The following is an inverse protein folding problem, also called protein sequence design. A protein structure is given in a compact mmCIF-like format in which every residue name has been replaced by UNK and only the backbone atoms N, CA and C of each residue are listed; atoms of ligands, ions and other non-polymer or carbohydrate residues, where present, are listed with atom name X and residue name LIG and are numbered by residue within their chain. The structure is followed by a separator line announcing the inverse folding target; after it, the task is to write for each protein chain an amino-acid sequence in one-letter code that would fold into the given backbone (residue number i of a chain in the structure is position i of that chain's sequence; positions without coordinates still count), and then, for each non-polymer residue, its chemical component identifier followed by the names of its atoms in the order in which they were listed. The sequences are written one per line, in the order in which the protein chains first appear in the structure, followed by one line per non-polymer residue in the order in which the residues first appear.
data_IF_583196191921
#
_entry.id   IF_583196191921
#
_cell.length_a   1.000
_cell.length_b   1.000
_cell.length_c   1.000
_cell.angle_alpha   90.00
_cell.angle_beta   90.00
_cell.angle_gamma   90.00
#
_symmetry.space_group_name_H-M   'P 1'
#
loop_
_entity.id
_entity.type
_entity.pdbx_description
1 polymer ?
#
# COMPACT_ATOMS: atom_id res chain seq x y z
N UNK A 1 17.98 8.87 -5.93
CA UNK A 1 17.93 8.54 -6.74
C UNK A 1 16.94 8.35 -7.95
N UNK A 2 17.04 8.78 -9.42
CA UNK A 2 15.92 8.55 -10.16
C UNK A 2 15.81 6.88 -10.33
N UNK A 3 14.70 6.52 -9.69
CA UNK A 3 13.73 5.07 -9.75
C UNK A 3 12.80 5.07 -10.84
N UNK A 4 13.28 3.92 -11.01
CA UNK A 4 11.87 3.86 -12.28
C UNK A 4 10.67 3.31 -11.37
N UNK A 5 9.07 4.04 -11.67
CA UNK A 5 8.12 3.53 -10.50
C UNK A 5 7.32 2.43 -11.64
N UNK A 6 7.69 2.20 -12.63
CA UNK A 6 6.90 1.14 -13.27
C UNK A 6 5.58 1.50 -13.38
N UNK A 7 4.89 2.38 -12.88
CA UNK A 7 3.87 2.96 -12.50
C UNK A 7 3.34 3.64 -14.23
N UNK A 8 3.05 3.37 -15.24
CA UNK A 8 2.66 4.05 -16.42
C UNK A 8 1.58 4.71 -17.09
N UNK A 9 0.80 4.02 -16.27
CA UNK A 9 -0.77 4.55 -16.43
C UNK A 9 -0.90 4.78 -14.99
N UNK A 10 -1.58 6.09 -15.18
CA UNK A 10 -2.15 6.84 -14.04
C UNK A 10 -3.26 6.53 -13.98
N UNK A 11 -4.38 6.81 -12.49
CA UNK A 11 -5.59 6.60 -12.49
C UNK A 11 -6.46 7.41 -13.44
N UNK A 12 -7.47 8.10 -13.87
CA UNK A 12 -8.01 8.59 -14.83
C UNK A 12 -9.51 9.15 -14.30
N UNK A 13 -9.50 8.72 -13.35
CA UNK A 13 -11.09 8.99 -12.41
C UNK A 13 -12.53 8.04 -12.65
N UNK A 14 -12.28 7.49 -13.83
CA UNK A 14 -13.30 6.94 -14.53
C UNK A 14 -13.43 4.94 -13.78
N UNK A 15 -12.51 5.06 -12.81
CA UNK A 15 -12.31 3.79 -11.58
C UNK A 15 -13.22 3.40 -10.94
N UNK A 16 -13.85 2.27 -11.00
CA UNK A 16 -15.44 1.92 -9.86
C UNK A 16 -14.62 0.61 -9.30
N UNK A 17 -15.34 0.62 -8.10
CA UNK A 17 -15.24 -0.63 -7.37
C UNK A 17 -14.55 -0.40 -6.34
N UNK A 18 -14.34 -1.62 -5.46
CA UNK A 18 -13.52 -1.80 -4.20
C UNK A 18 -12.36 -1.74 -3.60
N UNK A 19 -11.24 -0.95 -3.73
CA UNK A 19 -9.84 -0.96 -3.70
C UNK A 19 -9.39 -0.90 -2.26
N UNK A 20 -8.43 -1.69 -1.37
CA UNK A 20 -7.87 -1.39 -0.43
C UNK A 20 -6.17 -0.83 -0.86
N UNK A 21 -5.83 -0.06 0.18
CA UNK A 21 -4.04 0.38 0.49
C UNK A 21 -3.90 -0.36 1.60
N UNK A 22 -2.45 -0.42 1.83
CA UNK A 22 -1.82 -0.62 2.58
C UNK A 22 -0.72 0.69 2.96
N UNK A 23 -0.39 1.91 3.99
CA UNK A 23 0.38 2.42 3.74
C UNK A 23 1.29 2.52 5.00
N UNK A 24 2.64 1.78 4.88
CA UNK A 24 3.72 1.51 5.66
C UNK A 24 4.38 2.73 5.55
N UNK A 25 5.02 3.76 6.50
CA UNK A 25 5.32 5.21 6.42
C UNK A 25 6.47 5.32 7.61
N UNK A 26 6.18 4.77 8.82
CA UNK A 26 7.40 4.88 9.48
C UNK A 26 6.55 3.94 11.14
N UNK A 27 6.71 4.42 12.02
CA UNK A 27 6.18 3.11 13.63
C UNK A 27 4.61 3.35 13.28
N UNK A 28 4.42 3.83 12.66
CA UNK A 28 2.87 3.35 12.19
C UNK A 28 2.33 2.86 11.12
N UNK A 29 1.02 1.75 10.38
CA UNK A 29 1.16 1.60 9.36
C UNK A 29 -0.74 2.00 8.86
N UNK A 30 -0.78 2.74 8.23
CA UNK A 30 -2.54 2.90 7.67
C UNK A 30 -2.82 1.80 7.00
N UNK A 31 -4.31 0.92 7.21
CA UNK A 31 -5.00 0.30 6.14
C UNK A 31 -6.54 0.86 5.72
N UNK A 32 -6.74 1.02 4.88
CA UNK A 32 -7.58 1.97 4.14
C UNK A 32 -8.54 0.77 2.85
N UNK A 33 -9.48 1.13 2.66
CA UNK A 33 -10.43 1.14 1.81
C UNK A 33 -11.15 2.30 1.38
N UNK A 34 -11.74 2.22 0.15
CA UNK A 34 -12.26 3.11 -1.31
C UNK A 34 -12.83 2.45 -1.97
N UNK A 35 -14.33 2.51 -1.81
CA UNK A 35 -15.07 2.43 -3.21
C UNK A 35 -15.46 3.79 -4.06
N UNK A 36 -15.01 3.15 -5.03
CA UNK A 36 -15.42 4.05 -6.23
C UNK A 36 -15.93 4.22 -7.55
N UNK A 37 -16.97 5.19 -8.01
CA UNK A 37 -18.21 5.56 -8.52
C UNK A 37 -17.89 5.93 -9.83
N UNK A 38 -16.32 5.99 -10.32
CA UNK A 38 -16.14 6.49 -11.76
C UNK A 38 -16.30 8.21 -11.36
N UNK A 39 -16.62 8.31 -13.03
CA UNK A 39 -16.01 10.08 -13.05
C UNK A 39 -17.03 10.96 -12.57
N UNK A 40 -18.44 10.42 -12.23
CA UNK A 40 -19.62 11.61 -11.46
C UNK A 40 -19.73 11.32 -9.89
N UNK A 41 -19.46 9.94 -9.62
CA UNK A 41 -19.78 9.92 -8.00
C UNK A 41 -18.13 9.86 -7.78
N UNK A 42 -17.20 10.16 -8.13
CA UNK A 42 -15.87 10.01 -8.19
C UNK A 42 -15.63 8.63 -6.26
N UNK A 43 -15.28 9.35 -5.11
CA UNK A 43 -15.21 8.56 -4.25
C UNK A 43 -16.50 8.24 -3.53
N UNK A 44 -17.26 7.28 -3.32
CA UNK A 44 -18.74 6.93 -2.84
C UNK A 44 -18.32 6.65 -1.15
N UNK A 45 -17.28 6.31 -1.10
CA UNK A 45 -16.90 6.38 0.60
C UNK A 45 -15.70 5.37 0.42
N UNK A 46 -14.97 6.04 1.97
CA UNK A 46 -13.79 5.55 2.26
C UNK A 46 -13.76 5.83 3.74
N UNK A 47 -12.96 4.60 4.33
CA UNK A 47 -12.99 4.31 5.68
C UNK A 47 -10.82 3.89 6.46
N UNK A 48 -11.02 3.96 7.11
CA UNK A 48 -9.50 3.64 7.33
C UNK A 48 -8.87 3.33 8.80
N UNK A 49 -8.18 2.69 9.22
CA UNK A 49 -7.79 2.07 10.35
C UNK A 49 -6.22 2.38 10.45
N UNK A 50 -5.35 3.11 11.68
CA UNK A 50 -4.18 3.44 11.82
C UNK A 50 -3.74 2.63 13.29
N UNK A 51 -2.38 1.62 12.98
CA UNK A 51 -2.07 0.83 13.81
C UNK A 51 -0.71 0.99 13.98
N UNK A 52 -0.50 1.35 15.46
CA UNK A 52 0.87 1.53 15.81
C UNK A 52 1.70 -0.40 16.17
N UNK A 53 2.97 0.17 15.39
CA UNK A 53 3.83 -0.74 15.19
C UNK A 53 4.50 -1.00 16.56
N UNK A 54 4.34 -2.02 17.37
CA UNK A 54 5.33 -2.28 18.47
C UNK A 54 6.52 -2.47 18.56
N UNK A 55 7.21 -1.55 19.06
CA UNK A 55 8.67 -1.53 19.09
C UNK A 55 9.37 -2.58 18.38
N UNK A 56 9.45 -3.24 19.52
CA UNK A 56 9.89 -4.84 19.47
C UNK A 56 9.83 -5.59 17.59
N UNK A 57 8.87 -5.40 16.89
CA UNK A 57 9.17 -5.91 15.05
C UNK A 57 9.57 -4.95 14.75
N UNK A 58 9.92 -3.86 15.28
CA UNK A 58 10.72 -2.86 14.05
C UNK A 58 12.36 -3.65 14.07
N UNK A 59 12.29 -4.44 15.18
CA UNK A 59 13.91 -4.96 15.40
C UNK A 59 13.61 -6.47 15.40
N UNK A 60 13.00 -6.76 14.78
CA UNK A 60 12.12 -8.44 14.70
C UNK A 60 12.73 -9.01 13.19
N UNK A 61 12.07 -10.03 13.03
CA UNK A 61 12.53 -10.95 11.66
C UNK A 61 11.54 -10.08 10.62
N UNK A 62 11.38 -10.53 9.51
CA UNK A 62 10.68 -9.97 7.91
C UNK A 62 9.34 -10.76 8.60
N UNK A 63 9.36 -11.92 9.01
CA UNK A 63 8.38 -12.84 9.03
C UNK A 63 6.83 -11.89 10.04
N UNK A 64 7.62 -11.96 11.07
CA UNK A 64 7.35 -11.38 12.26
C UNK A 64 6.67 -9.90 12.68
N UNK A 65 7.02 -8.66 11.54
CA UNK A 65 6.51 -7.93 10.99
C UNK A 65 5.24 -7.80 10.01
N UNK A 66 5.91 -8.73 8.84
CA UNK A 66 4.89 -8.77 8.02
C UNK A 66 3.53 -9.69 8.27
N UNK A 67 3.82 -10.61 9.21
CA UNK A 67 2.56 -11.13 9.71
C UNK A 67 1.52 -9.94 10.66
N UNK A 68 2.54 -9.25 11.41
CA UNK A 68 1.93 -8.14 11.93
C UNK A 68 0.72 -7.54 11.48
N UNK A 69 1.33 -7.07 10.44
CA UNK A 69 0.84 -6.33 9.48
C UNK A 69 -0.22 -6.73 8.32
N UNK A 70 -0.08 -7.72 8.10
CA UNK A 70 -1.16 -8.55 7.72
C UNK A 70 -2.40 -9.31 8.66
N UNK A 71 -2.02 -9.74 9.66
CA UNK A 71 -2.91 -9.21 10.42
C UNK A 71 -3.51 -8.29 10.91
N UNK A 72 -3.15 -7.01 11.11
CA UNK A 72 -3.84 -5.31 10.93
C UNK A 72 -5.24 -5.33 9.54
N UNK A 73 -4.62 -6.02 8.35
CA UNK A 73 -5.40 -5.92 7.51
C UNK A 73 -6.81 -6.59 7.67
N UNK A 74 -6.57 -7.98 8.26
CA UNK A 74 -7.46 -8.81 8.58
C UNK A 74 -8.45 -8.54 8.87
N UNK A 75 -8.02 -7.62 10.14
CA UNK A 75 -8.90 -6.94 11.37
C UNK A 75 -10.32 -6.16 10.24
N UNK A 76 -8.86 -5.47 9.89
CA UNK A 76 -9.91 -4.69 8.90
C UNK A 76 -10.92 -4.71 8.07
N UNK A 77 -10.79 -5.92 7.14
CA UNK A 77 -11.15 -6.55 6.16
C UNK A 77 -12.38 -7.18 6.82
N UNK A 78 -12.65 -7.76 8.12
CA UNK A 78 -13.56 -8.13 8.57
C UNK A 78 -14.88 -7.18 8.98
N UNK A 79 -14.34 -6.14 9.08
CA UNK A 79 -15.27 -4.89 8.91
C UNK A 79 -16.18 -4.27 8.13
N UNK A 80 -16.26 -4.76 6.73
CA UNK A 80 -16.77 -4.29 5.39
C UNK A 80 -18.01 -3.93 5.96
N UNK A 81 -18.44 -2.48 5.65
CA UNK A 81 -19.55 -2.24 6.07
C UNK A 81 -20.49 -2.45 4.72
N UNK A 82 -22.12 -1.74 4.75
CA UNK A 82 -22.73 -2.15 3.44
C UNK A 82 -22.57 -0.91 2.32
N UNK A 83 -21.57 -0.32 2.74
CA UNK A 83 -20.99 0.83 1.95
C UNK A 83 -20.07 0.50 0.77
N UNK A 84 -19.59 -0.85 0.90
CA UNK A 84 -18.18 -1.46 0.48
C UNK A 84 -18.81 -2.82 -0.61
N UNK A 85 -18.75 -2.72 -1.57
CA UNK A 85 -19.38 -3.95 -2.73
C UNK A 85 -17.82 -4.53 -3.75
N UNK A 86 -17.28 -5.89 -2.98
CA UNK A 86 -16.52 -6.88 -3.49
C UNK A 86 -17.65 -7.77 -4.27
N UNK A 87 -17.19 -7.57 -5.88
CA UNK A 87 -17.96 -8.66 -6.90
C UNK A 87 -17.17 -10.07 -6.84
N UNK A 88 -18.86 -10.44 -6.69
CA UNK A 88 -18.51 -11.74 -6.57
C UNK A 88 -17.55 -12.49 -7.17
N UNK A 89 -16.51 -13.46 -7.02
CA UNK A 89 -15.42 -14.02 -7.62
C UNK A 89 -14.38 -13.24 -8.19
N UNK A 90 -14.45 -12.53 -7.39
CA UNK A 90 -13.06 -11.16 -7.46
C UNK A 90 -12.56 -11.33 -5.95
N UNK A 91 -11.15 -10.94 -5.95
CA UNK A 91 -10.03 -10.91 -4.82
C UNK A 91 -9.74 -9.04 -4.63
N UNK A 92 -9.68 -8.79 -3.35
CA UNK A 92 -9.19 -7.44 -2.95
C UNK A 92 -8.07 -7.41 -3.22
N UNK A 93 -7.90 -6.32 -4.06
CA UNK A 93 -7.02 -5.79 -4.95
C UNK A 93 -6.49 -4.66 -3.97
N UNK A 94 -5.01 -4.78 -3.31
CA UNK A 94 -3.88 -3.84 -2.66
C UNK A 94 -3.28 -2.81 -3.21
N UNK A 95 -3.10 -1.79 -2.89
CA UNK A 95 -2.24 -0.79 -3.23
C UNK A 95 -1.34 -0.84 -1.79
N UNK A 96 0.16 -1.10 -2.04
CA UNK A 96 1.46 -1.05 -1.04
C UNK A 96 2.19 0.15 -1.51
N UNK A 97 1.51 1.00 -0.20
CA UNK A 97 2.46 2.21 -0.15
C UNK A 97 3.67 1.78 0.81
N UNK A 98 4.76 1.84 0.03
CA UNK A 98 5.51 1.23 0.99
C UNK A 98 6.98 2.19 1.07
N UNK A 99 7.18 2.71 2.23
CA UNK A 99 7.70 4.44 1.93
C UNK A 99 9.20 4.17 2.75
N UNK A 100 9.94 2.98 2.22
CA UNK A 100 11.41 2.43 2.38
C UNK A 100 12.01 2.79 0.90
N UNK A 101 13.49 2.81 0.72
CA UNK A 101 14.70 2.76 -0.87
C UNK A 101 14.44 0.96 -0.85
N UNK A 102 13.26 0.68 -1.84
CA UNK A 102 12.92 -0.21 -2.86
C UNK A 102 14.15 -0.36 -4.39
N UNK A 103 14.34 -1.15 -5.06
CA UNK A 103 14.56 -1.72 -6.32
C UNK A 103 13.58 -1.67 -6.36
N UNK A 104 12.92 -1.33 -7.18
CA UNK A 104 11.32 -1.36 -8.02
C UNK A 104 11.63 -2.77 -9.33
N UNK A 105 11.27 -3.50 -9.24
CA UNK A 105 10.76 -4.58 -10.49
C UNK A 105 9.95 -5.03 -11.66
N UNK A 106 8.66 -4.33 -11.07
CA UNK A 106 7.41 -4.32 -11.76
C UNK A 106 6.95 -3.62 -11.26
N UNK A 107 5.38 -3.34 -11.41
CA UNK A 107 4.45 -2.59 -10.72
C UNK A 107 4.30 -2.92 -9.36
N UNK A 108 3.99 -4.33 -9.01
CA UNK A 108 3.49 -4.86 -8.24
C UNK A 108 5.16 -5.80 -7.78
N UNK A 109 6.27 -5.75 -8.08
CA UNK A 109 7.51 -6.21 -7.35
C UNK A 109 9.02 -5.03 -6.88
N UNK A 110 9.24 -5.58 -5.56
CA UNK A 110 10.30 -5.09 -5.32
C UNK A 110 10.77 -5.01 -3.83
N UNK A 111 12.47 -5.31 -4.48
CA UNK A 111 13.54 -5.90 -3.94
C UNK A 111 13.79 -4.58 -2.69
N UNK A 112 13.89 -4.68 -1.95
CA UNK A 112 14.36 -3.79 -0.17
C UNK A 112 15.72 -3.91 -0.23
N UNK A 113 16.31 -1.82 -0.62
CA UNK A 113 17.64 -2.24 -0.30
C UNK A 113 18.05 -1.95 1.02
N UNK A 114 17.69 -0.94 1.68
CA UNK A 114 17.94 -0.62 3.27
C UNK A 114 16.41 -0.47 3.71
N UNK A 115 16.71 -1.28 5.70
CA UNK A 115 15.96 -0.31 6.28
C UNK A 115 16.33 1.29 6.73
N UNK A 116 15.29 2.04 6.73
CA UNK A 116 15.44 3.30 7.50
C UNK A 116 14.47 3.45 8.52
N UNK A 117 14.67 4.90 9.16
CA UNK A 117 13.15 5.64 9.81
C UNK A 117 13.35 4.62 10.96
N UNK A 118 14.71 3.96 11.84
CA UNK A 118 14.38 3.26 12.61
C UNK A 118 14.15 2.00 12.89
N UNK A 119 13.43 1.47 11.57
CA UNK A 119 13.58 0.10 11.07
C UNK A 119 15.20 -0.58 11.11
N UNK A 120 15.09 -2.04 11.53
CA UNK A 120 16.23 -2.84 11.72
C UNK A 120 16.02 -4.24 11.77
N UNK A 121 14.37 -4.34 10.82
CA UNK A 121 14.06 -5.96 10.77
C UNK A 121 15.22 -6.55 9.91
N UNK A 122 15.62 -8.33 10.20
CA UNK A 122 16.26 -8.51 9.96
C UNK A 122 15.64 -9.72 8.65
N UNK A 123 16.22 -10.41 7.73
CA UNK A 123 15.78 -11.34 6.40
C UNK A 123 15.13 -10.62 5.78
N UNK A 124 14.67 -9.61 5.26
CA UNK A 124 13.76 -8.54 4.40
C UNK A 124 15.01 -8.26 3.51
N UNK A 125 16.07 -7.45 3.36
CA UNK A 125 17.12 -6.67 2.98
C UNK A 125 17.65 -7.74 1.77
N UNK A 126 17.50 -7.45 0.75
CA UNK A 126 17.78 -8.20 -0.81
C UNK A 126 16.40 -9.00 -1.22
N UNK A 127 14.99 -8.83 -0.34
CA UNK A 127 13.75 -9.75 -0.78
C UNK A 127 13.04 -9.13 -1.19
N UNK A 128 11.79 -9.13 -1.95
CA UNK A 128 10.72 -8.66 -2.65
C UNK A 128 9.80 -8.57 -1.44
N UNK A 129 9.35 -7.28 -1.30
CA UNK A 129 8.60 -6.90 -0.32
C UNK A 129 7.11 -7.36 -0.04
N UNK A 130 6.97 -7.42 -1.34
CA UNK A 130 5.55 -7.63 -1.95
C UNK A 130 5.04 -9.47 -1.41
N UNK A 131 6.44 -9.78 -1.91
CA UNK A 131 5.97 -11.58 -1.71
C UNK A 131 6.09 -11.40 -0.60
N UNK A 132 6.91 -10.76 0.24
CA UNK A 132 6.86 -11.43 1.99
C UNK A 132 5.51 -10.67 2.30
N UNK A 133 4.73 -9.93 1.96
CA UNK A 133 3.25 -9.32 2.57
C UNK A 133 2.17 -10.58 1.77
N UNK A 134 2.12 -11.32 0.36
CA UNK A 134 1.70 -11.99 -0.09
C UNK A 134 1.37 -13.35 0.92
N UNK A 135 2.94 -13.80 1.26
CA UNK A 135 3.29 -14.96 1.85
C UNK A 135 2.40 -14.99 3.42
N UNK A 136 2.42 -13.49 4.19
CA UNK A 136 1.74 -13.26 5.37
C UNK A 136 0.44 -13.32 5.13
N UNK A 137 -0.14 -12.68 4.27
CA UNK A 137 -1.51 -13.03 3.78
C UNK A 137 -2.00 -14.07 3.39
N UNK A 138 -1.28 -15.22 2.85
CA UNK A 138 -1.45 -16.74 2.86
C UNK A 138 -1.80 -17.53 4.12
N UNK A 139 -0.61 -17.25 4.81
CA UNK A 139 -0.85 -17.56 5.73
C UNK A 139 -1.48 -17.33 7.28
N UNK A 140 -2.45 -16.65 6.63
CA UNK A 140 -3.46 -16.04 7.37
C UNK A 140 -4.77 -16.31 6.77
N UNK A 141 -4.53 -16.99 5.39
CA UNK A 141 -5.71 -17.62 4.83
C UNK A 141 -6.96 -16.10 4.09
N UNK A 142 -5.74 -14.50 3.95
CA UNK A 142 -6.59 -13.29 3.37
C UNK A 142 -7.12 -13.78 1.96
N UNK A 143 -8.37 -13.36 1.51
CA UNK A 143 -8.71 -13.72 0.39
C UNK A 143 -7.91 -12.14 -0.50
N UNK A 144 -6.74 -11.43 -0.28
CA UNK A 144 -6.75 -10.43 -1.19
C UNK A 144 -5.31 -10.57 -1.88
N UNK A 145 -4.90 -9.41 -3.07
CA UNK A 145 -3.31 -9.42 -3.55
C UNK A 145 -3.35 -8.35 -3.77
N UNK A 146 -1.98 -8.05 -3.46
CA UNK A 146 -1.23 -6.86 -4.13
C UNK A 146 -1.10 -6.40 -5.64
N UNK A 147 -1.46 -5.42 -5.62
CA UNK A 147 -1.76 -5.53 -7.19
C UNK A 147 -0.89 -3.98 -7.98
N UNK A 148 -0.20 -3.12 -6.58
CA UNK A 148 0.64 -2.26 -6.81
C UNK A 148 1.70 -2.14 -5.64
N UNK A 149 3.08 -1.67 -5.69
CA UNK A 149 3.81 -1.51 -5.09
C UNK A 149 4.33 -0.30 -5.46
N UNK A 150 3.86 1.17 -4.51
CA UNK A 150 4.22 2.63 -4.87
C UNK A 150 4.87 2.99 -3.83
N UNK A 151 6.18 4.06 -4.19
CA UNK A 151 6.32 5.26 -3.21
C UNK A 151 5.27 6.02 -2.85
N UNK A 152 5.48 6.80 -1.96
CA UNK A 152 4.62 7.69 -1.05
C UNK A 152 4.42 8.95 -2.21
N UNK A 153 5.51 9.10 -2.96
CA UNK A 153 5.14 10.40 -3.51
C UNK A 153 4.75 9.75 -4.83
N UNK A 154 5.02 8.60 -5.50
CA UNK A 154 3.79 8.34 -6.49
C UNK A 154 2.19 8.02 -6.30
N UNK A 155 2.07 7.52 -5.20
CA UNK A 155 0.92 7.82 -4.32
C UNK A 155 0.46 8.80 -4.66
N UNK A 156 1.04 9.67 -4.19
CA UNK A 156 0.54 11.31 -4.15
C UNK A 156 0.24 11.85 -5.32
N UNK A 157 1.32 11.45 -6.14
CA UNK A 157 0.80 11.62 -8.01
C UNK A 157 -0.35 11.09 -8.54
N UNK A 158 -0.67 9.53 -8.33
CA UNK A 158 -1.10 9.04 -8.61
C UNK A 158 -3.26 9.03 -7.90
N UNK A 159 -3.02 9.70 -6.86
CA UNK A 159 -3.69 10.29 -6.06
C UNK A 159 -4.49 11.27 -6.53
N UNK A 160 -3.78 12.69 -6.98
CA UNK A 160 -4.08 13.72 -6.99
C UNK A 160 -4.40 13.68 -8.69
N UNK A 161 -3.71 12.91 -9.68
CA UNK A 161 -3.78 12.62 -10.81
C UNK A 161 -5.87 11.91 -11.05
N UNK A 162 -6.01 10.74 -10.44
CA UNK A 162 -6.91 10.90 -10.53
C UNK A 162 -8.27 12.17 -10.46
N UNK A 163 -7.91 12.96 -9.57
CA UNK A 163 -9.07 14.17 -9.34
C UNK A 163 -8.90 15.37 -10.49
N UNK A 164 -7.32 15.54 -10.83
CA UNK A 164 -7.24 16.90 -11.79
C UNK A 164 -6.12 16.33 -13.00
N UNK A 165 -6.45 15.66 -14.57
CA UNK A 165 -5.55 15.45 -15.55
C UNK A 165 -4.77 16.23 -15.77
N UNK A 166 -4.65 17.43 -15.52
CA UNK A 166 -3.31 18.33 -15.33
C UNK A 166 -1.89 17.84 -14.79
N UNK A 167 -1.94 17.10 -13.78
CA UNK A 167 -1.25 16.76 -12.66
C UNK A 167 0.02 15.76 -12.99
N UNK A 168 1.41 16.70 -13.03
CA UNK A 168 2.42 16.42 -13.96
C UNK A 168 3.25 15.51 -13.09
N UNK A 169 3.20 16.11 -11.51
CA UNK A 169 4.57 16.16 -10.52
C UNK A 169 3.83 16.36 -9.35
N UNK A 170 4.31 15.31 -7.84
CA UNK A 170 3.80 15.27 -7.05
C UNK A 170 5.11 15.66 -6.05
N UNK A 171 5.02 16.50 -4.93
CA UNK A 171 6.37 17.15 -4.00
C UNK A 171 6.18 16.20 -2.57
N UNK A 172 6.69 16.00 -1.83
CA UNK A 172 6.60 15.65 -0.28
C UNK A 172 7.63 16.95 0.42
N UNK A 173 6.59 17.46 1.12
CA UNK A 173 7.71 18.40 2.24
C UNK A 173 7.03 17.93 3.26
N UNK A 174 7.72 17.05 4.07
CA UNK A 174 7.37 16.52 5.45
C UNK A 174 8.67 16.05 6.16
N UNK A 175 8.37 15.21 7.56
CA UNK A 175 9.73 14.08 8.12
C UNK A 175 10.62 14.34 6.92
N UNK A 176 10.40 13.83 5.59
CA UNK A 176 11.56 14.22 4.59
C UNK A 176 11.19 14.71 3.63
N UNK A 177 11.99 14.89 2.34
CA UNK A 177 11.68 14.98 1.12
C UNK A 177 11.90 14.32 0.15
N UNK A 178 10.89 14.44 -0.88
CA UNK A 178 10.78 13.40 -2.37
C UNK A 178 10.04 14.33 -3.35
N UNK A 179 10.10 14.04 -4.45
CA UNK A 179 9.29 14.14 -5.99
C UNK A 179 9.61 13.00 -6.74
#
# INVERSE_FOLDING_TARGET
KMLISYVDNLPTGNEKGLFYALDLGGTNFRVLRVQLGGKEERVIATEFDQVSIPKDLMFGTSEELFDFIASGLAKFAENEGNKFHLPAGTKREIGFTFSFPVKQTSVDSGILIKWTKGFLVSGTAGRDVVACLNEAMERLGLDMRVSALVNDTVGTLAGARYWDDDVMVAVILGTGTNA
#
